data_IF_283723702744
#
_entry.id   IF_283723702744
#
_cell.length_a   1.000
_cell.length_b   1.000
_cell.length_c   1.000
_cell.angle_alpha   90.00
_cell.angle_beta   90.00
_cell.angle_gamma   90.00
#
_symmetry.space_group_name_H-M   'P 1'
#
loop_
_entity.id
_entity.type
_entity.pdbx_description
1 polymer ?
#
# COMPACT_ATOMS: atom_id res chain seq x y z
N UNK A 1 -2.74 -25.36 -3.54
CA UNK A 1 -3.80 -26.07 -4.12
C UNK A 1 -5.07 -25.07 -3.41
N UNK A 2 -6.00 -24.13 -4.53
CA UNK A 2 -6.48 -22.56 -3.58
C UNK A 2 -7.93 -23.77 -3.29
N UNK A 3 -8.30 -23.35 -1.98
CA UNK A 3 -9.83 -24.34 -2.37
C UNK A 3 -10.78 -23.85 -2.97
N UNK A 4 -12.03 -24.51 -3.63
CA UNK A 4 -13.17 -23.96 -4.08
C UNK A 4 -13.71 -23.00 -4.11
N UNK A 5 -13.92 -22.48 -2.56
CA UNK A 5 -14.22 -21.04 -2.04
C UNK A 5 -14.01 -19.51 -2.89
N UNK A 6 -12.28 -20.30 -3.20
CA UNK A 6 -11.57 -18.74 -3.76
C UNK A 6 -12.20 -18.69 -5.24
N UNK A 7 -12.65 -20.33 -5.82
CA UNK A 7 -12.51 -19.77 -7.31
C UNK A 7 -13.67 -18.89 -7.56
N UNK A 8 -14.83 -19.12 -6.45
CA UNK A 8 -15.91 -18.36 -7.48
C UNK A 8 -15.56 -16.95 -7.24
N UNK A 9 -14.48 -16.57 -5.98
CA UNK A 9 -14.64 -15.11 -6.04
C UNK A 9 -14.04 -14.34 -7.28
N UNK A 10 -12.72 -15.14 -7.97
CA UNK A 10 -12.39 -14.97 -8.87
C UNK A 10 -12.89 -14.48 -10.42
N UNK A 11 -13.87 -15.77 -10.43
CA UNK A 11 -14.77 -15.37 -11.65
C UNK A 11 -16.04 -13.97 -11.74
N UNK A 12 -16.36 -13.82 -10.32
CA UNK A 12 -16.70 -12.26 -10.35
C UNK A 12 -16.10 -10.95 -10.74
N UNK A 13 -14.86 -11.22 -10.46
CA UNK A 13 -14.26 -9.67 -10.62
C UNK A 13 -14.01 -9.43 -12.49
N UNK A 14 -14.25 -10.21 -13.40
CA UNK A 14 -13.89 -9.77 -14.69
C UNK A 14 -15.32 -8.80 -15.37
N UNK A 15 -16.70 -9.57 -14.50
CA UNK A 15 -18.01 -8.76 -14.67
C UNK A 15 -17.99 -6.66 -14.16
N UNK A 16 -17.20 -7.01 -13.26
CA UNK A 16 -16.70 -5.27 -12.06
C UNK A 16 -15.91 -4.57 -12.65
N UNK A 17 -15.28 -5.11 -13.23
CA UNK A 17 -14.37 -3.36 -14.10
C UNK A 17 -14.91 -3.29 -15.35
N UNK A 18 -16.08 -3.67 -16.10
CA UNK A 18 -17.25 -3.33 -17.28
C UNK A 18 -18.13 -2.24 -16.67
N UNK A 19 -18.55 -2.16 -15.36
CA UNK A 19 -19.82 -1.33 -14.66
C UNK A 19 -19.45 0.10 -14.04
N UNK A 20 -18.05 -0.31 -13.94
CA UNK A 20 -17.67 1.17 -12.94
C UNK A 20 -16.58 1.95 -13.54
N UNK A 21 -16.66 3.21 -13.54
CA UNK A 21 -15.67 3.80 -14.37
C UNK A 21 -14.73 4.44 -12.91
N UNK A 22 -14.76 4.42 -11.67
CA UNK A 22 -14.31 4.87 -10.56
C UNK A 22 -13.18 4.35 -9.62
N UNK A 23 -13.10 2.77 -10.41
CA UNK A 23 -12.13 1.91 -9.56
C UNK A 23 -11.25 1.95 -10.36
N UNK A 24 -9.78 1.76 -9.71
CA UNK A 24 -8.65 1.28 -10.25
C UNK A 24 -8.15 0.65 -9.07
N UNK A 25 -7.93 -0.79 -9.18
CA UNK A 25 -7.06 -1.76 -8.48
C UNK A 25 -5.96 -2.44 -9.20
N UNK A 26 -5.04 -2.62 -8.49
CA UNK A 26 -3.86 -3.86 -9.05
C UNK A 26 -3.31 -4.57 -8.14
N UNK A 27 -4.11 -6.20 -8.58
CA UNK A 27 -4.07 -6.80 -8.13
C UNK A 27 -2.86 -7.61 -7.72
N UNK A 28 -1.69 -7.94 -6.56
CA UNK A 28 -0.79 -8.84 -6.55
C UNK A 28 -1.43 -9.65 -5.50
N UNK A 29 -1.97 -10.33 -6.37
CA UNK A 29 -2.63 -11.77 -5.06
C UNK A 29 -4.11 -11.25 -4.21
N UNK A 30 -5.44 -11.66 -5.55
CA UNK A 30 -6.40 -11.87 -4.56
C UNK A 30 -7.34 -10.71 -4.61
N UNK A 31 -8.97 -10.64 -4.64
CA UNK A 31 -9.82 -9.63 -4.90
C UNK A 31 -10.85 -9.26 -4.30
N UNK A 32 -11.32 -7.99 -4.53
CA UNK A 32 -11.99 -7.20 -3.70
C UNK A 32 -13.41 -7.93 -4.71
N UNK A 33 -14.51 -7.49 -3.57
CA UNK A 33 -16.24 -7.73 -4.12
C UNK A 33 -16.78 -6.47 -3.52
N UNK A 34 -17.95 -6.01 -3.75
CA UNK A 34 -18.33 -4.96 -3.63
C UNK A 34 -19.54 -5.28 -2.49
N UNK A 35 -19.50 -4.29 -1.31
CA UNK A 35 -20.33 -3.78 -0.73
C UNK A 35 -20.11 -3.02 0.80
N UNK A 36 -20.70 -1.55 1.13
CA UNK A 36 -20.89 -1.33 2.19
C UNK A 36 -19.68 -1.15 3.29
N UNK A 37 -17.99 -0.88 2.87
CA UNK A 37 -17.73 0.15 3.86
C UNK A 37 -16.62 1.49 3.29
N UNK A 38 -17.32 1.91 2.62
CA UNK A 38 -16.57 3.24 1.83
C UNK A 38 -16.84 3.94 2.58
N UNK A 39 -15.52 4.55 3.35
CA UNK A 39 -15.45 6.12 3.90
C UNK A 39 -15.85 7.39 3.34
N UNK A 40 -16.47 6.99 2.22
CA UNK A 40 -16.75 8.43 1.71
C UNK A 40 -17.79 9.24 1.83
N UNK A 41 -18.00 10.59 2.03
CA UNK A 41 -19.14 10.85 2.09
C UNK A 41 -20.48 10.72 1.41
N UNK A 42 -20.61 10.08 0.35
CA UNK A 42 -21.69 9.45 -0.16
C UNK A 42 -22.47 8.01 0.89
N UNK A 43 -21.17 7.84 1.41
CA UNK A 43 -21.77 6.18 2.56
C UNK A 43 -21.77 6.77 3.95
N UNK A 44 -21.78 8.25 4.16
CA UNK A 44 -21.58 8.83 5.37
C UNK A 44 -20.05 9.13 6.17
N UNK A 45 -19.05 8.64 5.56
CA UNK A 45 -18.04 8.47 6.21
C UNK A 45 -17.18 10.10 5.91
N UNK A 46 -15.68 10.22 6.42
CA UNK A 46 -15.47 11.77 6.00
C UNK A 46 -14.45 12.05 4.85
N UNK A 47 -14.38 10.90 3.89
CA UNK A 47 -13.31 11.41 2.80
C UNK A 47 -14.36 11.90 1.55
N UNK A 48 -14.21 12.47 0.65
CA UNK A 48 -14.97 12.87 -0.62
C UNK A 48 -14.89 11.77 -1.15
N UNK A 49 -13.24 10.81 -1.75
CA UNK A 49 -12.99 10.15 -2.40
C UNK A 49 -12.01 9.21 -2.00
N UNK A 50 -12.26 7.88 -2.30
CA UNK A 50 -11.02 6.83 -2.44
C UNK A 50 -10.17 6.83 -3.75
N UNK A 51 -8.79 6.21 -3.68
CA UNK A 51 -8.09 6.06 -5.17
C UNK A 51 -6.98 4.64 -4.49
N UNK A 52 -6.36 4.38 -6.15
CA UNK A 52 -5.51 3.55 -5.39
C UNK A 52 -5.51 2.33 -4.72
N UNK A 53 -6.57 1.24 -4.47
CA UNK A 53 -6.58 0.10 -3.76
C UNK A 53 -5.81 -0.77 -3.91
N UNK A 54 -4.84 -1.10 -3.22
CA UNK A 54 -4.30 -2.23 -3.02
C UNK A 54 -5.03 -3.87 -2.53
N UNK A 55 -4.84 -4.51 -3.08
CA UNK A 55 -5.06 -5.38 -1.91
C UNK A 55 -3.61 -6.61 -1.08
N UNK A 56 -4.22 -7.06 0.26
CA UNK A 56 -3.35 -8.14 0.59
C UNK A 56 -4.27 -9.38 1.14
N UNK A 57 -3.77 -10.18 1.57
CA UNK A 57 -4.06 -11.39 2.84
C UNK A 57 -3.25 -11.82 3.11
N UNK A 58 -3.52 -11.43 5.01
CA UNK A 58 -3.17 -11.99 5.82
C UNK A 58 -3.04 -13.27 6.41
N UNK A 59 -2.29 -14.40 5.99
CA UNK A 59 -2.44 -15.75 6.39
C UNK A 59 -2.17 -16.27 7.83
N UNK A 60 -1.46 -15.32 8.94
CA UNK A 60 -1.30 -15.71 10.21
C UNK A 60 -2.84 -15.04 10.87
N UNK A 61 -3.78 -14.11 10.39
CA UNK A 61 -4.48 -13.31 11.05
C UNK A 61 -5.56 -14.04 10.34
N UNK A 62 -6.06 -14.36 9.04
CA UNK A 62 -7.18 -14.99 8.15
C UNK A 62 -7.84 -13.79 8.00
N UNK A 63 -7.22 -12.72 7.28
CA UNK A 63 -7.95 -11.32 6.89
C UNK A 63 -7.19 -10.71 5.66
N UNK A 64 -8.42 -10.50 4.75
CA UNK A 64 -8.28 -9.43 3.62
C UNK A 64 -8.21 -7.81 3.79
N UNK A 65 -6.99 -7.58 3.66
CA UNK A 65 -6.52 -5.97 3.54
C UNK A 65 -6.92 -5.41 2.46
N UNK A 66 -7.44 -4.55 2.33
CA UNK A 66 -7.57 -3.60 1.04
C UNK A 66 -6.84 -1.84 1.72
N UNK A 67 -5.54 -1.56 1.35
CA UNK A 67 -5.08 -0.65 1.20
C UNK A 67 -6.07 0.74 -0.02
N UNK A 68 -5.85 2.31 0.72
CA UNK A 68 -6.33 2.90 -0.21
C UNK A 68 -6.36 4.50 0.13
N UNK A 69 -6.01 5.44 -0.78
CA UNK A 69 -5.50 6.63 -0.23
C UNK A 69 -6.86 7.59 -0.06
N UNK A 70 -7.19 7.93 0.95
CA UNK A 70 -8.34 8.29 1.40
C UNK A 70 -8.66 10.27 0.75
N UNK A 71 -8.90 10.71 0.03
CA UNK A 71 -8.83 11.83 -0.03
C UNK A 71 -10.09 12.86 0.21
N UNK A 72 -9.15 14.10 1.19
CA UNK A 72 -10.47 14.57 2.24
C UNK A 72 -11.09 15.81 1.30
N UNK A 73 -12.37 15.95 1.94
CA UNK A 73 -13.54 17.00 1.30
C UNK A 73 -13.07 18.50 1.50
N UNK A 74 -12.42 18.81 2.19
CA UNK A 74 -12.43 20.29 2.31
C UNK A 74 -11.52 21.03 1.73
N UNK A 75 -11.48 21.48 0.10
CA UNK A 75 -10.71 21.86 -0.42
C UNK A 75 -9.84 23.24 -0.66
N UNK A 76 -9.46 23.52 1.06
CA UNK A 76 -8.75 24.57 1.32
C UNK A 76 -7.07 24.12 1.18
N UNK A 77 -6.50 23.07 1.02
CA UNK A 77 -5.86 22.38 0.51
C UNK A 77 -5.01 21.78 -0.30
N UNK A 78 -4.06 22.34 -1.04
CA UNK A 78 -3.58 21.35 -2.37
C UNK A 78 -3.66 20.16 -1.78
N UNK A 79 -4.05 19.03 -2.16
CA UNK A 79 -4.19 17.77 -2.48
C UNK A 79 -3.80 16.81 -0.73
N UNK A 80 -4.33 16.44 0.37
CA UNK A 80 -3.87 15.73 1.18
C UNK A 80 -5.17 14.51 0.69
N UNK A 81 -4.60 13.18 1.40
CA UNK A 81 -4.83 11.63 1.28
C UNK A 81 -4.30 11.70 1.97
N UNK A 82 -5.11 10.49 2.91
CA UNK A 82 -4.47 9.82 4.49
C UNK A 82 -4.78 8.48 3.58
N UNK A 83 -3.34 7.33 4.18
CA UNK A 83 -3.74 6.16 3.92
C UNK A 83 -3.95 5.39 4.92
N UNK A 84 -5.16 4.77 4.11
CA UNK A 84 -6.25 3.97 5.06
C UNK A 84 -6.33 2.39 4.87
N UNK A 85 -6.72 1.30 5.70
CA UNK A 85 -7.52 -0.01 5.32
C UNK A 85 -8.36 -0.18 6.04
N UNK A 86 -8.88 -1.12 5.21
CA UNK A 86 -10.15 -1.79 5.11
C UNK A 86 -9.72 -3.41 5.27
N UNK A 87 -10.91 -3.92 6.46
CA UNK A 87 -10.45 -4.99 6.81
C UNK A 87 -11.52 -6.43 6.73
N UNK A 88 -11.00 -7.33 6.04
CA UNK A 88 -12.29 -8.47 5.98
C UNK A 88 -11.91 -9.94 6.63
N UNK A 89 -12.37 -10.86 6.69
CA UNK A 89 -11.90 -12.25 7.18
C UNK A 89 -12.86 -13.10 6.19
N UNK A 90 -14.03 -12.53 5.68
CA UNK A 90 -14.41 -13.64 4.16
C UNK A 90 -14.74 -12.99 3.05
N UNK A 91 -13.66 -11.47 2.52
CA UNK A 91 -13.52 -11.13 1.51
C UNK A 91 -14.49 -10.67 1.17
N UNK A 92 -15.68 -10.52 2.10
CA UNK A 92 -17.27 -9.91 1.12
C UNK A 92 -17.45 -8.84 2.25
N UNK A 93 -17.61 -8.73 3.49
CA UNK A 93 -18.13 -7.65 4.43
C UNK A 93 -16.80 -7.36 4.99
N UNK A 94 -17.06 -5.83 4.90
CA UNK A 94 -15.36 -5.11 5.54
C UNK A 94 -15.65 -4.34 6.46
N UNK A 95 -14.54 -4.33 7.35
CA UNK A 95 -15.05 -3.30 8.42
C UNK A 95 -14.85 -2.18 8.33
N UNK A 96 -15.07 -1.10 9.23
CA UNK A 96 -14.67 0.58 8.65
C UNK A 96 -13.23 0.61 8.71
N UNK A 97 -12.70 1.95 7.95
CA UNK A 97 -11.07 1.75 7.54
C UNK A 97 -10.19 2.43 8.96
N UNK A 98 -9.72 1.55 8.98
CA UNK A 98 -8.58 1.70 10.13
C UNK A 98 -7.44 3.21 9.37
N UNK A 99 -7.18 4.01 10.31
CA UNK A 99 -5.86 5.06 9.94
C UNK A 99 -4.50 4.29 9.91
N UNK A 100 -3.45 4.65 8.45
CA UNK A 100 -2.51 4.01 8.74
C UNK A 100 -1.24 5.15 9.33
N UNK A 101 -1.74 6.32 7.99
CA UNK A 101 -1.39 7.70 7.85
C UNK A 101 -2.29 8.92 7.95
N UNK A 102 -2.44 10.02 8.78
CA UNK A 102 -2.74 10.80 8.56
C UNK A 102 -2.25 12.28 7.65
N UNK A 103 -2.47 12.79 6.70
CA UNK A 103 -1.82 13.64 6.12
C UNK A 103 -2.54 14.91 6.98
N UNK A 104 -1.48 16.09 6.81
CA UNK A 104 -1.23 17.06 7.52
C UNK A 104 -1.46 18.02 6.08
N UNK A 105 -1.63 19.17 6.63
CA UNK A 105 -1.56 20.32 5.40
C UNK A 105 -0.44 20.63 4.28
N UNK A 106 0.58 20.17 4.95
CA UNK A 106 1.72 19.82 3.91
C UNK A 106 1.89 19.04 3.35
N UNK A 107 1.08 17.77 3.22
CA UNK A 107 1.59 15.91 3.33
C UNK A 107 0.17 15.72 2.04
N UNK A 108 0.72 15.19 1.00
CA UNK A 108 0.19 14.59 -0.15
C UNK A 108 0.95 13.25 -0.48
N UNK A 109 0.16 12.17 0.57
CA UNK A 109 0.27 10.58 0.37
C UNK A 109 -0.10 10.21 -1.40
N UNK A 110 1.04 9.55 -1.83
CA UNK A 110 0.60 8.71 -3.22
C UNK A 110 1.12 7.46 -3.22
N UNK A 111 0.51 6.78 -3.96
CA UNK A 111 0.93 5.07 -4.70
C UNK A 111 0.91 4.23 -3.07
N UNK A 112 -0.34 4.31 -2.07
CA UNK A 112 -0.01 3.14 -1.06
C UNK A 112 -0.04 1.63 -1.49
N UNK A 113 1.05 0.81 -1.03
CA UNK A 113 1.27 -0.59 -1.04
C UNK A 113 0.94 -1.18 -0.01
N UNK A 114 0.19 -2.01 0.19
CA UNK A 114 0.16 -3.35 1.48
C UNK A 114 1.03 -4.23 0.87
N UNK A 115 1.31 -5.11 1.53
CA UNK A 115 2.05 -6.58 1.62
C UNK A 115 1.94 -7.20 2.78
N UNK A 116 1.61 -8.56 3.00
CA UNK A 116 2.09 -9.40 4.18
C UNK A 116 3.00 -10.14 4.12
N UNK A 117 3.43 -10.68 5.10
CA UNK A 117 4.33 -12.08 5.42
C UNK A 117 3.86 -13.39 5.43
N UNK A 118 3.27 -13.81 4.66
CA UNK A 118 2.88 -15.16 4.21
C UNK A 118 3.70 -16.69 4.69
N UNK A 119 5.18 -16.42 4.71
CA UNK A 119 5.67 -17.53 5.03
C UNK A 119 5.80 -17.93 6.62
N UNK A 120 5.50 -18.70 6.93
CA UNK A 120 5.31 -19.50 8.23
C UNK A 120 6.72 -19.33 9.32
N UNK A 121 7.50 -19.85 8.41
CA UNK A 121 9.23 -19.95 8.85
C UNK A 121 9.93 -18.60 9.40
N UNK A 122 9.10 -17.35 8.66
CA UNK A 122 9.26 -16.42 9.21
C UNK A 122 9.37 -15.88 10.49
N UNK A 123 10.23 -14.88 10.85
CA UNK A 123 10.79 -14.36 12.04
C UNK A 123 9.21 -13.44 12.40
N UNK A 124 8.91 -13.03 11.23
CA UNK A 124 7.45 -11.70 11.08
C UNK A 124 6.15 -12.44 10.93
N UNK A 125 6.01 -13.91 10.61
CA UNK A 125 5.04 -14.26 9.71
C UNK A 125 4.02 -13.65 10.62
N UNK A 126 2.90 -13.07 9.33
CA UNK A 126 1.87 -12.36 9.57
C UNK A 126 1.81 -10.86 9.88
N UNK A 127 3.16 -10.59 9.25
CA UNK A 127 3.21 -8.73 9.62
C UNK A 127 3.18 -8.55 8.32
N UNK A 128 2.05 -7.27 8.21
CA UNK A 128 1.54 -6.68 7.01
C UNK A 128 2.84 -5.29 6.82
N UNK A 129 3.31 -4.95 5.73
CA UNK A 129 3.33 -3.59 5.23
C UNK A 129 3.12 -2.40 4.37
N UNK A 130 2.88 -1.80 4.97
CA UNK A 130 2.35 -0.23 4.27
C UNK A 130 3.36 0.03 3.78
N UNK A 131 3.13 0.57 2.12
CA UNK A 131 4.32 1.69 1.53
C UNK A 131 3.33 2.80 1.06
N UNK A 132 4.42 3.87 0.82
CA UNK A 132 3.42 5.15 0.01
C UNK A 132 4.63 6.20 -0.04
N UNK A 133 4.54 7.14 -0.72
CA UNK A 133 5.25 8.85 -1.07
C UNK A 133 4.74 10.09 -0.66
N UNK A 134 5.18 10.74 -0.07
CA UNK A 134 4.68 11.90 0.21
C UNK A 134 5.34 12.88 -0.70
N UNK A 135 3.86 13.13 -2.04
CA UNK A 135 4.24 14.03 -3.37
C UNK A 135 4.70 15.68 -3.41
N UNK A 136 4.58 15.83 -1.88
CA UNK A 136 4.50 17.21 -1.44
C UNK A 136 5.81 17.47 -0.76
N UNK A 137 6.58 16.53 -1.05
CA UNK A 137 8.07 16.37 0.36
C UNK A 137 8.87 15.52 -0.99
N UNK A 138 9.05 15.96 -2.34
CA UNK A 138 9.79 15.53 -3.02
C UNK A 138 9.62 13.86 -3.33
N UNK A 139 8.31 13.19 -3.27
CA UNK A 139 8.06 11.40 -3.22
C UNK A 139 8.87 11.19 -2.30
N UNK A 140 9.01 12.24 -0.76
CA UNK A 140 9.59 10.84 0.21
C UNK A 140 9.02 9.61 0.76
N UNK A 141 9.65 8.68 0.86
CA UNK A 141 9.01 7.08 0.97
C UNK A 141 8.59 7.01 2.27
N UNK A 142 7.77 6.53 2.39
CA UNK A 142 7.30 6.17 3.79
C UNK A 142 7.12 4.62 4.07
N UNK A 143 7.38 4.00 5.02
CA UNK A 143 7.20 3.01 5.53
C UNK A 143 6.56 2.74 6.93
N UNK A 144 5.50 1.52 7.23
CA UNK A 144 4.80 1.36 8.08
C UNK A 144 4.67 -0.22 8.54
N UNK A 145 4.40 -0.45 9.76
CA UNK A 145 4.06 -2.58 9.54
C UNK A 145 2.98 -2.39 10.95
N UNK A 146 2.32 -3.60 10.58
CA UNK A 146 1.50 -4.07 11.36
C UNK A 146 1.32 -5.48 11.98
N UNK A 147 1.48 -5.78 13.50
CA UNK A 147 1.51 -7.43 13.32
C UNK A 147 0.29 -7.75 14.11
N UNK A 148 -1.10 -7.38 13.59
CA UNK A 148 -2.36 -7.21 14.58
C UNK A 148 -3.73 -7.61 13.13
N UNK A 149 -2.83 -7.90 12.29
CA UNK A 149 -3.36 -8.18 10.51
C UNK A 149 -4.42 -7.05 10.16
N UNK A 150 -3.71 -5.38 10.54
CA UNK A 150 -3.97 -4.17 9.81
C UNK A 150 -4.90 -3.57 10.79
N UNK A 151 -4.84 -4.26 12.81
CA UNK A 151 -6.11 -3.39 13.44
C UNK A 151 -5.17 -2.00 13.59
N UNK A 152 -3.68 -2.04 14.41
CA UNK A 152 -3.16 -1.07 14.37
C UNK A 152 -1.77 -0.72 13.57
N UNK A 153 -0.96 0.05 13.44
CA UNK A 153 0.08 0.93 12.36
C UNK A 153 1.49 0.65 13.14
N UNK A 154 2.56 1.03 13.09
CA UNK A 154 3.59 1.23 13.30
C UNK A 154 3.50 3.01 13.11
N UNK A 155 4.94 3.63 13.97
CA UNK A 155 5.02 5.33 13.12
C UNK A 155 6.11 4.84 12.19
N UNK A 156 5.61 5.53 11.13
CA UNK A 156 6.03 5.45 9.94
C UNK A 156 7.35 5.85 9.59
N UNK A 157 8.33 5.23 9.24
CA UNK A 157 9.92 4.91 9.18
C UNK A 157 9.78 5.42 7.47
N UNK A 158 10.90 6.30 7.11
CA UNK A 158 11.53 6.19 5.96
C UNK A 158 13.37 5.74 5.87
N UNK A 159 13.77 5.64 4.55
CA UNK A 159 15.25 5.48 4.35
C UNK A 159 16.18 6.24 5.22
N UNK A 160 17.06 6.05 5.33
CA UNK A 160 18.15 7.36 5.92
C UNK A 160 18.59 8.47 4.83
N UNK A 161 18.86 7.77 4.31
CA UNK A 161 18.98 9.33 2.93
C UNK A 161 17.73 9.82 2.29
N UNK A 162 17.40 10.97 2.51
CA UNK A 162 16.02 11.75 1.35
C UNK A 162 16.67 12.58 0.71
N UNK A 163 17.88 12.47 0.20
CA UNK A 163 17.74 12.96 -1.51
C UNK A 163 17.96 11.99 -2.50
N UNK A 164 16.55 11.29 -2.06
CA UNK A 164 15.93 10.63 -3.09
C UNK A 164 14.76 10.93 -3.06
N UNK A 165 13.80 10.80 -4.28
CA UNK A 165 12.85 10.66 -4.95
C UNK A 165 12.23 9.54 -5.58
N UNK A 166 10.95 9.24 -4.56
CA UNK A 166 10.23 8.07 -4.88
C UNK A 166 9.08 7.89 -5.19
N UNK A 167 8.71 6.93 -6.13
CA UNK A 167 7.14 6.93 -6.37
C UNK A 167 6.44 5.50 -6.54
N UNK A 168 5.50 4.68 -6.08
CA UNK A 168 5.02 3.74 -5.92
C UNK A 168 5.73 2.35 -6.04
N UNK A 169 6.87 2.34 -4.60
CA UNK A 169 7.43 1.49 -3.87
C UNK A 169 6.38 -0.09 -4.40
N UNK A 170 6.93 -1.48 -4.27
CA UNK A 170 6.05 -2.28 -4.22
C UNK A 170 6.83 -3.56 -3.15
N UNK A 171 6.77 -2.96 -1.92
CA UNK A 171 7.39 -4.42 -1.37
C UNK A 171 7.03 -5.58 -1.31
N UNK A 172 8.19 -6.60 -1.39
CA UNK A 172 8.23 -8.37 -1.62
C UNK A 172 8.87 -8.55 -0.05
N UNK A 173 7.95 -9.24 0.67
CA UNK A 173 8.39 -10.04 1.65
C UNK A 173 8.91 -11.47 0.69
N UNK A 174 10.45 -11.79 1.31
CA UNK A 174 11.23 -13.00 1.08
C UNK A 174 10.95 -14.10 2.23
N UNK A 175 11.29 -15.60 2.37
CA UNK A 175 10.63 -16.46 2.77
C UNK A 175 11.73 -16.44 4.31
N UNK A 176 13.04 -15.64 4.61
CA UNK A 176 13.98 -15.31 5.83
C UNK A 176 13.37 -14.36 6.71
N UNK A 177 11.89 -13.16 5.76
CA UNK A 177 11.48 -12.17 6.40
C UNK A 177 12.03 -11.01 6.46
N UNK A 178 12.96 -11.46 5.70
CA UNK A 178 13.34 -9.98 5.02
C UNK A 178 12.83 -8.83 3.79
N UNK A 179 12.56 -7.92 3.77
CA UNK A 179 11.52 -7.00 2.58
C UNK A 179 12.56 -6.11 1.81
N UNK A 180 11.99 -6.78 0.66
CA UNK A 180 12.67 -6.24 -0.47
C UNK A 180 11.69 -4.90 -1.14
N UNK A 181 12.07 -3.77 -1.60
CA UNK A 181 11.09 -2.66 -2.35
C UNK A 181 12.08 -2.48 -3.29
N UNK A 182 11.21 -2.76 -4.42
CA UNK A 182 11.56 -2.12 -5.86
C UNK A 182 10.86 -0.81 -5.90
N UNK A 183 11.42 0.06 -6.40
CA UNK A 183 10.66 1.40 -6.47
C UNK A 183 11.47 2.00 -7.75
N UNK A 184 10.52 3.09 -8.34
CA UNK A 184 10.81 4.15 -9.38
C UNK A 184 11.08 5.21 -8.68
N UNK A 185 12.51 5.63 -9.34
CA UNK A 185 12.89 7.22 -8.80
C UNK A 185 13.98 7.45 -9.12
N UNK A 186 14.57 8.40 -8.49
CA UNK A 186 15.27 9.50 -8.54
C UNK A 186 16.25 10.38 -7.71
N UNK A 187 17.59 10.23 -8.00
CA UNK A 187 18.41 10.32 -6.79
C UNK A 187 18.88 11.97 -7.19
N UNK A 188 18.18 12.77 -6.07
CA UNK A 188 18.56 14.25 -5.96
C UNK A 188 19.61 14.97 -6.26
N UNK A 189 20.55 14.23 -5.99
CA UNK A 189 22.13 14.68 -5.97
C UNK A 189 22.83 14.68 -6.74
N UNK A 190 22.51 13.34 -7.88
CA UNK A 190 23.32 12.84 -9.16
C UNK A 190 22.54 13.38 -9.89
N UNK A 191 21.42 13.44 -10.01
CA UNK A 191 20.36 13.05 -11.45
C UNK A 191 20.17 11.69 -11.87
N UNK A 192 20.80 11.08 -11.31
CA UNK A 192 20.38 9.65 -11.77
C UNK A 192 18.98 9.21 -11.57
N UNK A 193 18.34 8.77 -12.38
CA UNK A 193 17.00 7.97 -12.64
C UNK A 193 16.77 6.67 -13.11
N UNK A 194 15.93 5.98 -12.24
CA UNK A 194 16.35 4.24 -12.38
C UNK A 194 14.58 3.94 -12.00
N UNK A 195 14.88 2.47 -12.23
CA UNK A 195 14.38 1.56 -10.69
C UNK A 195 15.36 1.38 -9.88
N UNK A 196 15.08 1.57 -8.60
CA UNK A 196 16.16 1.43 -7.42
C UNK A 196 15.20 0.53 -6.44
N UNK A 197 16.00 -0.53 -5.20
CA UNK A 197 15.80 -0.76 -4.49
C UNK A 197 16.14 -0.55 -3.18
N UNK A 198 15.34 -0.97 -2.02
CA UNK A 198 15.67 -0.81 -0.48
C UNK A 198 15.33 -1.79 -0.15
N UNK A 199 15.80 -1.74 1.08
CA UNK A 199 16.12 -3.42 2.17
C UNK A 199 15.11 -3.03 3.91
N UNK A 200 14.93 -4.13 4.34
CA UNK A 200 14.82 -4.01 5.90
C UNK A 200 14.63 -5.63 6.11
N UNK A 201 16.27 -5.70 6.87
CA UNK A 201 16.21 -7.01 7.91
C UNK A 201 15.89 -7.28 8.98
N UNK A 202 15.23 -6.37 9.41
CA UNK A 202 14.66 -6.66 10.87
C UNK A 202 12.95 -5.95 10.63
N UNK A 203 12.44 -6.40 10.00
CA UNK A 203 10.89 -6.19 9.92
C UNK A 203 10.45 -5.02 9.98
N UNK A 204 10.92 -4.30 9.16
CA UNK A 204 10.60 -2.83 8.71
C UNK A 204 10.92 -1.99 9.66
N UNK A 205 11.37 -1.94 11.00
CA UNK A 205 12.29 -1.03 11.64
C UNK A 205 13.03 -0.18 11.10
N UNK A 206 14.25 -0.69 10.30
CA UNK A 206 14.90 0.20 9.48
C UNK A 206 15.01 -0.40 8.38
N UNK A 207 15.45 0.90 7.16
CA UNK A 207 15.76 0.71 5.55
C UNK A 207 16.88 0.97 5.26
N UNK A 208 17.82 0.26 4.63
CA UNK A 208 18.56 0.90 3.60
C UNK A 208 18.43 1.88 2.97
N UNK A 209 19.82 2.63 2.50
CA UNK A 209 19.28 3.85 1.51
C UNK A 209 19.10 3.04 -0.01
N UNK A 210 18.07 3.57 -1.10
CA UNK A 210 17.98 3.05 -2.07
C UNK A 210 18.99 2.88 -2.83
N UNK A 211 19.04 1.58 -3.65
CA UNK A 211 20.20 1.05 -4.88
C UNK A 211 20.07 1.38 -5.94
N UNK A 212 20.60 1.58 -6.92
CA UNK A 212 19.68 1.80 -8.36
C UNK A 212 20.04 0.35 -8.98
N UNK A 213 18.76 -0.30 -9.44
CA UNK A 213 19.13 -1.61 -10.27
C UNK A 213 18.60 -1.59 -11.56
N UNK A 214 18.21 -0.64 -12.14
CA UNK A 214 17.96 -0.65 -13.17
C UNK A 214 17.96 0.45 -14.32
N UNK A 215 18.39 0.92 -14.84
CA UNK A 215 18.25 2.68 -15.49
C UNK A 215 16.58 2.71 -16.30
N UNK A 216 16.48 4.02 -16.37
CA UNK A 216 14.98 4.35 -16.97
C UNK A 216 15.62 5.01 -18.04
N UNK A 217 14.91 3.95 -19.18
CA UNK A 217 15.20 4.00 -20.65
C UNK A 217 14.17 4.50 -21.21
N UNK A 218 13.58 6.27 -21.36
CA UNK A 218 12.81 6.55 -22.09
C UNK A 218 13.74 7.22 -23.22
N UNK A 219 13.49 6.61 -24.84
CA UNK A 219 13.75 6.94 -25.78
C UNK A 219 12.68 8.16 -26.12
N UNK A 220 13.66 9.57 -26.02
CA UNK A 220 12.98 10.39 -26.84
C UNK A 220 13.28 10.62 -28.26
#
# INVERSE_FOLDING_TARGET
>A
MIAPQHQRVIERLIDLFKDNPHFSAMIIGGSVAKERALPTTYDGGAYGRVSDSVVAYDLAHNTWLISSLAIKTTTTVTNSTDVIVSRSHNGLTWSKPVLVAESGLSNNFDKDWVVCDQHPGSKFFGRCYMEWDDSNNNGRIMMSYSDDGGLTWSQAVSPVNQSFAGLGGQPVVQPDGNVIVPIYGYDLTTGAEGIYSYTSIDGGMHWTDPIKIAPSTYFS
#
